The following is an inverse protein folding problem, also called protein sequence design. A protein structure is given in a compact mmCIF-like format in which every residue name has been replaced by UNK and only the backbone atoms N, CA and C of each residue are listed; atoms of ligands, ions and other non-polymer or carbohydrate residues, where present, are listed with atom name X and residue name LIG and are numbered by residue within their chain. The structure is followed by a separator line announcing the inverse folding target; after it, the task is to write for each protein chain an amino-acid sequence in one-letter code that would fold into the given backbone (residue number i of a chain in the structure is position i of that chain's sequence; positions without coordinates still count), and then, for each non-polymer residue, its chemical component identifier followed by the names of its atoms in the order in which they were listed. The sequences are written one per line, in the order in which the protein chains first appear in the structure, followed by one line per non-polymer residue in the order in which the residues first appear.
data_IF_416385366467
#
_entry.id   IF_416385366467
#
_cell.length_a   1.000
_cell.length_b   1.000
_cell.length_c   1.000
_cell.angle_alpha   90.00
_cell.angle_beta   90.00
_cell.angle_gamma   90.00
#
_symmetry.space_group_name_H-M   'P 1'
#
loop_
_entity.id
_entity.type
_entity.pdbx_description
1 polymer ?
#
# COMPACT_ATOMS: atom_id res chain seq x y z
N UNK A 1 11.27 -23.29 10.13
CA UNK A 1 11.27 -23.14 8.43
C UNK A 1 10.55 -22.26 7.69
N UNK A 2 9.86 -21.89 8.88
CA UNK A 2 9.01 -20.72 7.91
C UNK A 2 9.47 -19.22 8.62
N UNK A 3 10.60 -18.80 9.48
CA UNK A 3 11.02 -17.65 9.84
C UNK A 3 12.64 -17.31 8.88
N UNK A 4 13.08 -18.40 8.55
CA UNK A 4 13.95 -18.22 7.64
C UNK A 4 13.58 -17.86 6.47
N UNK A 5 13.03 -18.33 5.67
CA UNK A 5 12.00 -17.85 4.40
C UNK A 5 11.58 -16.42 4.50
N UNK A 6 10.97 -15.74 5.37
CA UNK A 6 10.54 -14.92 5.32
C UNK A 6 11.70 -13.62 5.46
N UNK A 7 13.27 -14.11 6.07
CA UNK A 7 13.90 -13.27 6.52
C UNK A 7 14.83 -13.01 5.18
N UNK A 8 15.17 -14.02 4.50
CA UNK A 8 15.52 -14.73 3.06
C UNK A 8 15.16 -13.61 2.18
N UNK A 9 13.44 -13.71 2.31
CA UNK A 9 12.84 -12.64 1.25
C UNK A 9 13.06 -11.39 1.68
N UNK A 10 12.90 -10.90 2.48
CA UNK A 10 13.27 -9.73 3.25
C UNK A 10 14.47 -8.89 2.82
N UNK A 11 15.69 -9.74 2.98
CA UNK A 11 17.21 -9.72 2.19
C UNK A 11 17.20 -9.40 0.99
N UNK A 12 16.70 -10.58 0.24
CA UNK A 12 16.80 -10.31 -1.54
C UNK A 12 15.66 -8.82 -1.88
N UNK A 13 14.86 -8.53 -0.80
CA UNK A 13 14.07 -7.76 -1.24
C UNK A 13 15.35 -6.10 -1.10
N UNK A 14 16.04 -6.22 -0.25
CA UNK A 14 16.81 -4.88 0.09
C UNK A 14 17.96 -4.70 -1.16
N UNK A 15 17.87 -6.02 -1.70
CA UNK A 15 19.69 -6.35 -2.67
C UNK A 15 18.72 -5.41 -3.58
N UNK A 16 17.61 -5.71 -3.92
CA UNK A 16 16.43 -5.47 -5.46
C UNK A 16 16.36 -3.58 -5.36
N UNK A 17 16.30 -3.10 -4.31
CA UNK A 17 16.22 -2.06 -3.96
C UNK A 17 17.13 -0.86 -4.07
N UNK A 18 18.39 -1.54 -3.32
CA UNK A 18 19.49 -0.92 -4.32
C UNK A 18 19.89 -0.68 -5.89
N UNK A 19 19.41 -1.75 -6.18
CA UNK A 19 19.63 -1.63 -8.44
C UNK A 19 18.55 -0.37 -8.36
N UNK A 20 17.48 -0.06 -7.87
CA UNK A 20 16.53 0.95 -8.31
C UNK A 20 17.10 2.76 -8.11
N UNK A 21 17.85 2.38 -7.04
CA UNK A 21 18.38 3.76 -6.41
C UNK A 21 19.70 4.51 -7.64
N UNK A 22 20.17 3.33 -8.07
CA UNK A 22 21.18 3.88 -9.36
C UNK A 22 20.55 4.14 -10.59
N UNK A 23 19.87 4.39 -10.63
CA UNK A 23 18.93 4.47 -11.97
C UNK A 23 18.25 5.52 -12.05
N UNK A 24 18.67 6.90 -13.11
CA UNK A 24 18.16 7.63 -12.93
C UNK A 24 17.78 8.83 -11.90
N UNK A 25 18.49 9.86 -12.45
CA UNK A 25 18.11 11.36 -12.06
C UNK A 25 17.26 12.55 -12.59
N UNK A 26 15.89 11.89 -12.05
CA UNK A 26 14.85 12.56 -11.92
C UNK A 26 14.35 12.86 -10.79
N UNK A 27 13.83 14.00 -9.99
CA UNK A 27 13.08 14.37 -8.78
C UNK A 27 12.21 13.62 -8.84
N UNK A 28 11.79 12.22 -8.25
CA UNK A 28 11.00 12.39 -7.85
C UNK A 28 10.09 12.20 -6.35
N UNK A 29 8.97 12.57 -6.30
CA UNK A 29 8.81 13.10 -4.63
C UNK A 29 8.60 11.22 -4.59
N UNK A 30 9.06 11.56 -2.64
CA UNK A 30 8.80 10.63 -1.65
C UNK A 30 7.82 9.94 -1.46
N UNK A 31 6.56 10.02 -2.09
CA UNK A 31 5.68 9.48 -2.16
C UNK A 31 5.90 8.02 -3.08
N UNK A 32 6.09 8.64 -4.84
CA UNK A 32 6.65 8.12 -6.10
C UNK A 32 7.63 7.16 -5.46
N UNK A 33 8.69 7.59 -4.45
CA UNK A 33 9.55 6.58 -4.39
C UNK A 33 9.36 4.98 -3.65
N UNK A 34 8.14 5.64 -2.65
CA UNK A 34 7.67 4.53 -1.90
C UNK A 34 6.68 3.36 -2.75
N UNK A 35 5.84 4.16 -3.48
CA UNK A 35 5.10 3.40 -4.71
C UNK A 35 5.78 2.51 -5.62
N UNK A 36 7.27 2.74 -5.49
CA UNK A 36 7.51 2.04 -6.78
C UNK A 36 8.53 0.81 -5.88
N UNK A 37 8.74 1.15 -5.02
CA UNK A 37 9.22 0.28 -3.77
C UNK A 37 8.29 -1.16 -3.72
N UNK A 38 6.81 -0.58 -3.54
CA UNK A 38 5.40 -1.10 -2.63
C UNK A 38 5.21 -2.09 -4.62
N UNK A 39 5.53 -1.43 -5.61
CA UNK A 39 5.11 -2.48 -6.80
C UNK A 39 6.37 -3.63 -7.04
N UNK A 40 7.67 -2.99 -6.50
CA UNK A 40 8.58 -4.12 -6.88
C UNK A 40 8.82 -5.23 -5.68
N UNK A 41 7.99 -5.05 -4.43
CA UNK A 41 7.85 -6.00 -3.82
C UNK A 41 6.16 -6.93 -4.27
N UNK A 42 5.02 -6.36 -4.60
CA UNK A 42 4.11 -6.94 -4.88
C UNK A 42 4.89 -7.97 -6.25
N UNK A 43 5.53 -7.13 -7.22
CA UNK A 43 6.55 -8.18 -8.59
C UNK A 43 6.84 -9.50 -7.79
N UNK A 44 7.91 -9.22 -7.16
CA UNK A 44 8.63 -10.58 -6.66
C UNK A 44 8.42 -10.91 -5.49
N UNK A 45 7.88 -10.57 -4.78
CA UNK A 45 7.28 -11.26 -3.51
C UNK A 45 6.20 -12.25 -4.10
N UNK A 46 5.39 -11.73 -4.02
CA UNK A 46 3.49 -12.29 -4.07
C UNK A 46 3.13 -12.68 -5.49
N UNK A 47 4.36 -12.79 -6.58
CA UNK A 47 4.18 -13.48 -7.49
C UNK A 47 3.46 -13.03 -8.58
N UNK A 48 3.83 -11.90 -8.65
CA UNK A 48 2.90 -10.59 -9.58
C UNK A 48 3.73 -10.28 -10.91
N UNK A 49 4.87 -10.79 -11.03
CA UNK A 49 5.58 -10.80 -12.25
C UNK A 49 5.23 -10.78 -13.63
N UNK A 50 4.50 -11.20 -13.85
CA UNK A 50 3.44 -10.77 -15.12
C UNK A 50 2.37 -10.06 -15.36
N UNK A 51 1.62 -9.16 -13.83
CA UNK A 51 0.77 -8.18 -14.02
C UNK A 51 1.53 -7.04 -13.74
N UNK A 52 0.79 -6.06 -14.82
CA UNK A 52 1.26 -4.63 -14.63
C UNK A 52 0.80 -4.16 -13.26
N UNK A 53 1.72 -3.51 -12.84
CA UNK A 53 1.43 -2.51 -11.58
C UNK A 53 1.65 -0.81 -12.16
N UNK A 54 0.64 -0.25 -11.73
CA UNK A 54 0.36 1.27 -11.93
C UNK A 54 0.47 1.94 -10.93
N UNK A 55 0.64 3.54 -11.18
CA UNK A 55 0.58 4.15 -9.48
C UNK A 55 -0.71 5.50 -9.62
N UNK A 56 -1.56 5.56 -10.92
CA UNK A 56 -2.65 5.81 -11.13
C UNK A 56 -3.55 5.73 -10.22
N UNK A 57 -4.03 6.21 -9.39
CA UNK A 57 -4.65 6.62 -7.77
C UNK A 57 -5.02 7.36 -7.74
N UNK A 58 -5.50 8.56 -8.03
CA UNK A 58 -5.94 9.80 -7.35
C UNK A 58 -6.70 10.15 -6.34
N UNK A 59 -7.69 8.99 -5.97
CA UNK A 59 -8.93 8.48 -4.43
C UNK A 59 -7.62 8.61 -3.14
N UNK A 60 -6.20 8.56 -3.53
CA UNK A 60 -5.59 8.23 -2.14
C UNK A 60 -5.21 9.86 -1.82
N UNK A 61 -5.35 10.68 -2.18
CA UNK A 61 -5.28 12.19 -1.40
C UNK A 61 -6.71 12.53 -0.93
N UNK A 62 -7.82 12.16 -1.46
CA UNK A 62 -9.13 12.15 -0.49
C UNK A 62 -8.93 11.40 0.67
N UNK A 63 -8.43 10.26 0.43
CA UNK A 63 -8.56 9.27 1.93
C UNK A 63 -7.30 9.59 2.68
N UNK A 64 -6.84 10.14 2.69
CA UNK A 64 -5.30 10.72 2.98
C UNK A 64 -5.89 12.15 4.03
N UNK A 65 -6.32 12.94 3.16
CA UNK A 65 -7.11 14.32 3.77
C UNK A 65 -8.26 14.02 4.72
N UNK A 66 -8.74 12.78 4.63
CA UNK A 66 -9.55 12.32 5.65
C UNK A 66 -9.48 11.64 6.57
N UNK A 67 -8.03 10.89 6.70
CA UNK A 67 -7.38 9.93 7.60
C UNK A 67 -7.33 10.72 9.11
N UNK A 68 -7.93 9.76 9.81
CA UNK A 68 -7.73 10.23 11.53
C UNK A 68 -6.49 9.23 12.29
N UNK A 69 -5.61 9.62 13.29
CA UNK A 69 -5.03 8.35 13.53
C UNK A 69 -5.88 7.51 14.64
N UNK A 70 -7.10 7.80 14.74
CA UNK A 70 -8.07 7.34 15.47
C UNK A 70 -7.97 6.20 14.86
N UNK A 71 -7.92 6.27 13.72
CA UNK A 71 -8.89 4.92 12.64
C UNK A 71 -7.51 3.59 13.10
N UNK A 72 -6.48 3.50 13.84
CA UNK A 72 -5.76 2.46 14.23
C UNK A 72 -5.66 2.68 16.04
N UNK A 73 -5.21 1.42 16.41
CA UNK A 73 -5.25 1.21 17.18
C UNK A 73 -3.61 1.51 17.85
N UNK A 74 -2.97 1.49 19.27
CA UNK A 74 -1.97 1.42 19.65
C UNK A 74 -0.87 0.39 18.81
N UNK A 75 -1.29 -0.39 18.15
CA UNK A 75 -0.94 -1.87 17.18
C UNK A 75 -0.50 -1.55 15.78
N UNK A 76 -1.45 -0.72 15.73
CA UNK A 76 -1.62 0.14 14.20
C UNK A 76 -2.58 -0.83 13.39
N UNK A 77 -3.83 -1.44 14.20
CA UNK A 77 -4.61 -2.48 13.54
C UNK A 77 -5.43 -1.42 13.06
N UNK A 78 -6.26 -1.81 12.35
CA UNK A 78 -7.75 -0.66 12.04
C UNK A 78 -8.44 -0.65 12.67
N UNK A 79 -9.28 0.38 13.27
CA UNK A 79 -10.40 0.12 14.34
C UNK A 79 -11.54 0.33 13.52
N UNK A 80 -11.61 0.99 11.93
CA UNK A 80 -13.33 0.95 11.69
C UNK A 80 -13.43 -0.23 11.37
N UNK A 81 -14.97 -0.24 11.89
CA UNK A 81 -16.14 -1.32 11.59
C UNK A 81 -16.53 -1.26 10.28
N UNK A 82 -16.73 -2.47 9.45
CA UNK A 82 -17.32 -2.35 8.16
C UNK A 82 -18.51 -1.94 7.98
N UNK A 83 -19.61 -1.54 9.24
CA UNK A 83 -20.62 -1.50 9.28
C UNK A 83 -20.89 0.04 9.62
N UNK A 84 -19.43 0.86 10.24
CA UNK A 84 -19.59 2.18 10.32
C UNK A 84 -19.76 3.28 8.85
N UNK A 85 -20.00 4.66 9.22
CA UNK A 85 -20.77 5.43 8.08
C UNK A 85 -18.81 5.56 7.47
N UNK A 86 -18.24 5.34 8.35
CA UNK A 86 -16.20 5.73 8.06
C UNK A 86 -16.10 4.76 7.10
N UNK A 87 -16.66 4.00 7.25
CA UNK A 87 -15.94 2.84 5.99
C UNK A 87 -17.14 2.88 5.07
N UNK A 88 -17.97 3.57 5.05
CA UNK A 88 -19.18 3.15 4.02
C UNK A 88 -18.62 4.93 3.16
N UNK A 89 -18.03 5.83 3.99
CA UNK A 89 -17.46 6.74 3.10
C UNK A 89 -16.61 6.05 2.48
N UNK A 90 -15.33 5.78 2.97
CA UNK A 90 -13.78 5.02 2.36
C UNK A 90 -14.36 4.60 0.90
N UNK A 91 -15.23 3.34 1.32
CA UNK A 91 -16.15 2.48 0.14
C UNK A 91 -16.30 3.59 -1.01
N UNK A 92 -17.15 4.29 -0.67
CA UNK A 92 -17.74 5.55 -1.74
C UNK A 92 -16.48 6.19 -2.46
N UNK A 93 -15.45 6.83 -1.80
CA UNK A 93 -14.46 7.11 -2.78
C UNK A 93 -13.90 6.18 -3.78
N UNK A 94 -13.97 4.89 -3.71
CA UNK A 94 -13.44 4.20 -4.61
C UNK A 94 -14.88 3.58 -5.44
N UNK A 95 -15.85 4.01 -5.44
CA UNK A 95 -16.88 3.67 -6.18
C UNK A 95 -16.48 3.24 -7.73
N UNK A 96 -15.32 4.18 -8.15
CA UNK A 96 -15.22 3.91 -9.45
C UNK A 96 -14.44 2.04 -10.06
N UNK A 97 -14.20 1.66 -8.95
CA UNK A 97 -13.78 0.47 -8.85
C UNK A 97 -14.71 -0.33 -8.23
N UNK A 98 -16.02 -1.22 -9.21
CA UNK A 98 -16.70 -1.93 -8.64
C UNK A 98 -16.34 -3.43 -8.66
N UNK A 99 -17.46 -3.76 -9.54
CA UNK A 99 -17.17 -5.40 -10.35
C UNK A 99 -15.78 -5.82 -10.54
N UNK A 100 -15.56 -7.10 -9.90
CA UNK A 100 -13.90 -6.94 -10.34
C UNK A 100 -12.80 -6.47 -10.38
N UNK A 101 -13.08 -5.50 -9.08
CA UNK A 101 -11.62 -5.03 -8.02
C UNK A 101 -11.75 -5.40 -6.34
N UNK A 102 -10.62 -5.59 -5.86
CA UNK A 102 -10.14 -5.73 -4.97
C UNK A 102 -9.33 -4.37 -4.50
N UNK A 103 -9.95 -3.47 -3.54
CA UNK A 103 -9.37 -2.62 -2.98
C UNK A 103 -8.96 -2.46 -1.47
N UNK A 104 -7.80 -2.45 -1.23
CA UNK A 104 -7.46 -2.65 0.09
C UNK A 104 -6.42 -1.51 0.42
N UNK A 105 -6.81 -0.64 1.62
CA UNK A 105 -6.42 0.33 2.28
C UNK A 105 -5.25 0.07 3.63
N UNK A 106 -4.07 0.33 4.04
CA UNK A 106 -3.11 -0.04 4.30
C UNK A 106 -2.88 1.48 5.44
N UNK A 107 -2.08 1.61 6.13
CA UNK A 107 -1.70 3.02 7.26
C UNK A 107 -1.18 2.18 8.23
N UNK A 108 0.24 2.72 8.53
CA UNK A 108 0.96 2.53 9.53
C UNK A 108 1.85 4.08 9.90
N UNK A 109 2.36 4.08 11.39
CA UNK A 109 3.12 5.44 12.07
C UNK A 109 4.27 5.03 11.06
N UNK A 110 5.10 6.26 10.85
CA UNK A 110 6.38 6.10 10.21
C UNK A 110 7.06 7.48 11.30
N UNK A 111 7.83 7.22 11.01
CA UNK A 111 9.07 8.33 11.21
C UNK A 111 9.13 9.02 9.90
N UNK A 112 8.86 10.66 9.74
CA UNK A 112 8.93 11.00 8.48
C UNK A 112 10.25 11.36 8.10
N UNK A 113 11.11 11.80 9.29
CA UNK A 113 12.85 11.96 8.79
C UNK A 113 13.80 10.85 8.51
N UNK A 114 13.29 9.71 8.41
CA UNK A 114 13.20 8.42 7.86
C UNK A 114 13.59 8.38 6.39
N UNK A 115 14.56 7.50 5.51
CA UNK A 115 14.11 7.76 4.37
C UNK A 115 12.55 6.71 3.50
N UNK A 116 12.74 7.13 2.38
CA UNK A 116 11.58 6.66 1.86
C UNK A 116 11.66 5.00 1.90
N UNK A 117 12.54 4.20 2.05
CA UNK A 117 12.60 2.56 1.82
C UNK A 117 12.35 2.66 3.18
N UNK A 118 13.09 3.10 4.40
CA UNK A 118 12.91 2.79 5.59
C UNK A 118 11.09 2.79 5.99
N UNK A 119 10.49 3.58 5.43
CA UNK A 119 9.05 3.84 4.99
C UNK A 119 8.49 2.72 4.71
N UNK A 120 8.93 2.31 3.38
CA UNK A 120 8.51 1.43 2.68
C UNK A 120 8.28 -0.06 3.62
N UNK A 121 9.25 -0.57 4.28
CA UNK A 121 9.48 -1.39 4.88
C UNK A 121 8.61 -1.52 6.07
N UNK A 122 8.09 -0.51 6.98
CA UNK A 122 6.76 -0.70 7.35
C UNK A 122 5.82 -0.71 6.85
N UNK A 123 5.43 -0.65 5.70
CA UNK A 123 4.42 -0.56 4.84
C UNK A 123 4.43 -2.17 4.72
N UNK A 124 5.09 -2.66 3.83
CA UNK A 124 5.33 -3.90 3.59
C UNK A 124 5.06 -5.30 4.49
N UNK A 125 5.26 -5.49 5.46
CA UNK A 125 4.47 -6.58 6.41
C UNK A 125 2.99 -6.42 6.32
N UNK A 126 2.05 -5.35 5.80
CA UNK A 126 0.98 -4.57 5.82
C UNK A 126 0.45 -5.54 5.14
N UNK A 127 1.21 -5.32 3.67
CA UNK A 127 0.28 -6.00 2.68
C UNK A 127 0.30 -7.54 2.34
N UNK A 128 1.01 -8.11 3.58
CA UNK A 128 0.90 -9.62 3.97
C UNK A 128 -0.83 -9.92 4.48
N UNK A 129 -1.66 -9.07 4.88
CA UNK A 129 -2.90 -9.28 5.83
C UNK A 129 -3.26 -8.22 6.45
N UNK A 130 -2.46 -7.05 6.37
CA UNK A 130 -3.02 -5.87 7.62
C UNK A 130 -4.04 -5.17 7.18
N UNK A 131 -4.29 -5.03 5.63
CA UNK A 131 -5.30 -4.26 5.07
C UNK A 131 -6.58 -4.07 5.65
N UNK A 132 -7.36 -2.81 5.39
CA UNK A 132 -8.29 -2.77 5.51
C UNK A 132 -9.58 -3.18 3.99
N UNK A 133 -9.50 -3.72 4.09
CA UNK A 133 -10.27 -4.45 2.41
C UNK A 133 -12.02 -3.34 2.52
N UNK A 134 -11.85 -2.62 1.81
CA UNK A 134 -12.90 -1.75 1.15
C UNK A 134 -13.78 -2.75 -0.10
N UNK A 135 -13.14 -3.10 -0.74
CA UNK A 135 -13.90 -4.41 -1.76
C UNK A 135 -13.08 -5.16 -2.37
N UNK A 136 -13.89 -6.84 -2.34
CA UNK A 136 -13.39 -7.53 -2.79
C UNK A 136 -13.74 -8.49 -3.82
N UNK A 137 -13.09 -8.91 -4.72
CA UNK A 137 -13.12 -9.89 -5.56
C UNK A 137 -12.04 -10.87 -6.28
N UNK A 138 -12.71 -12.24 -6.70
CA UNK A 138 -12.29 -13.32 -7.02
C UNK A 138 -11.67 -13.06 -8.35
N UNK A 139 -11.29 -14.32 -9.06
CA UNK A 139 -10.80 -14.37 -10.39
C UNK A 139 -9.27 -14.17 -10.46
N UNK A 140 -8.81 -14.16 -12.03
CA UNK A 140 -7.25 -13.94 -12.39
C UNK A 140 -7.30 -12.43 -12.46
N UNK A 141 -6.10 -12.36 -11.79
CA UNK A 141 -5.39 -11.25 -11.56
C UNK A 141 -4.84 -10.69 -12.62
N UNK A 142 -5.31 -9.88 -13.52
CA UNK A 142 -5.02 -8.87 -15.11
C UNK A 142 -4.14 -7.58 -14.77
N UNK A 143 -4.07 -6.87 -13.72
CA UNK A 143 -3.20 -5.55 -13.00
C UNK A 143 -3.68 -5.44 -11.95
N UNK A 144 -2.74 -4.45 -11.64
CA UNK A 144 -2.61 -3.84 -10.09
C UNK A 144 -2.78 -2.04 -10.12
N UNK A 145 -3.46 -1.72 -9.11
CA UNK A 145 -2.53 -0.38 -8.84
C UNK A 145 -2.22 -0.12 -7.52
N UNK A 146 -0.79 0.67 -7.35
CA UNK A 146 -0.65 1.21 -5.97
C UNK A 146 -0.20 2.68 -6.09
N UNK A 147 -0.69 3.49 -4.94
CA UNK A 147 -0.67 4.41 -4.73
C UNK A 147 -0.13 4.88 -3.16
N UNK A 148 0.65 5.65 -2.85
CA UNK A 148 0.87 6.24 -1.43
C UNK A 148 0.58 7.96 -0.78
N UNK A 149 0.28 8.00 0.59
CA UNK A 149 0.26 9.53 0.87
C UNK A 149 1.34 9.50 2.50
N UNK A 150 2.27 10.18 2.54
CA UNK A 150 2.50 10.92 3.77
C UNK A 150 1.72 11.37 4.39
N UNK A 151 0.77 11.63 5.49
CA UNK A 151 0.65 12.35 6.17
C UNK A 151 0.64 12.80 7.30
N UNK A 152 0.62 13.60 8.31
CA UNK A 152 1.45 14.44 9.91
C UNK A 152 -0.58 14.46 10.37
N UNK A 153 -0.82 14.17 11.31
CA UNK A 153 -1.63 13.95 12.08
C UNK A 153 -1.11 14.31 13.76
N UNK A 154 -0.94 15.80 14.29
CA UNK A 154 -0.70 16.35 15.46
C UNK A 154 0.99 16.16 15.41
N UNK A 155 1.54 15.12 16.41
CA UNK A 155 3.14 14.87 16.23
C UNK A 155 3.55 14.20 15.43
N UNK A 156 2.68 12.87 15.08
CA UNK A 156 2.85 11.46 14.47
C UNK A 156 2.61 12.13 13.18
N UNK A 157 4.01 10.66 12.26
CA UNK A 157 3.22 10.98 10.46
C UNK A 157 2.91 9.35 10.34
N UNK A 158 2.34 9.63 8.94
CA UNK A 158 1.52 8.34 9.00
C UNK A 158 1.71 8.20 7.40
N UNK A 159 2.22 6.86 6.41
CA UNK A 159 2.35 6.23 5.50
C UNK A 159 1.00 5.41 5.22
N UNK A 160 -0.01 6.23 4.49
CA UNK A 160 -1.26 5.57 4.23
C UNK A 160 -0.90 4.97 2.62
N UNK A 161 -1.46 4.09 2.41
CA UNK A 161 -1.27 3.63 0.99
C UNK A 161 -2.47 2.92 0.37
N UNK A 162 -2.37 2.07 -0.52
CA UNK A 162 -4.04 1.80 -1.29
C UNK A 162 -3.46 0.57 -2.25
N UNK A 163 -3.82 -0.25 -2.72
CA UNK A 163 -3.59 -1.26 -3.66
C UNK A 163 -4.97 -1.79 -4.42
N UNK A 164 -4.87 -1.89 -5.30
CA UNK A 164 -6.35 -1.81 -6.37
C UNK A 164 -5.80 -3.31 -7.10
N UNK A 165 -6.24 -4.47 -7.22
CA UNK A 165 -5.86 -5.16 -7.85
C UNK A 165 -7.43 -5.16 -8.95
N UNK A 166 -7.33 -5.51 -10.25
CA UNK A 166 -8.02 -5.32 -11.26
C UNK A 166 -7.94 -7.15 -11.47
N UNK A 167 -9.35 -7.89 -11.42
CA UNK A 167 -9.93 -9.14 -11.73
C UNK A 167 -10.73 -9.34 -12.90
N UNK A 168 -11.28 -8.12 -13.55
CA UNK A 168 -12.36 -7.65 -14.58
C UNK A 168 -12.26 -8.32 -15.75
N UNK A 169 -10.83 -8.91 -16.28
CA UNK A 169 -10.50 -9.13 -17.71
C UNK A 169 -10.44 -10.64 -17.72
N UNK A 170 -11.29 -11.37 -16.99
CA UNK A 170 -11.27 -12.44 -17.07
C UNK A 170 -12.55 -13.45 -17.86
#
# INVERSE_FOLDING_TARGET
MKLTKKLLAMALTGVMLLTILTGCGGGKTGDRLVEEYMAAFLSENLGYKDVPITHDVPEIKTVADMFKASWLNDHGDWTISPNSSTYTTLRNVFSNYENGYTVNLYACEVDSKQSELHQTMRVMPLLLGGGLPLRSSRGRLTAAKCATRLVTRGNKSYRIAVIIYDYSAG
#
